data_IF_766974297999
#
_entry.id   IF_766974297999
#
_cell.length_a   1.000
_cell.length_b   1.000
_cell.length_c   1.000
_cell.angle_alpha   90.00
_cell.angle_beta   90.00
_cell.angle_gamma   90.00
#
_symmetry.space_group_name_H-M   'P 1'
#
loop_
_entity.id
_entity.type
_entity.pdbx_description
1 polymer ?
#
# COMPACT_ATOMS: atom_id res chain seq x y z
N UNK A 1 -19.06 0.67 -2.49
CA UNK A 1 -18.06 1.59 -2.96
C UNK A 1 -17.12 1.19 -0.97
N UNK A 2 -16.07 1.88 -0.95
CA UNK A 2 -15.44 1.22 -0.02
C UNK A 2 -16.27 1.13 1.67
N UNK A 3 -15.84 0.65 2.56
CA UNK A 3 -16.77 0.19 3.61
C UNK A 3 -15.98 0.10 5.35
N UNK A 4 -17.19 -0.04 5.80
CA UNK A 4 -15.94 -1.22 7.29
C UNK A 4 -16.60 -2.49 7.06
N UNK A 5 -16.02 -3.29 7.87
CA UNK A 5 -16.20 -5.03 7.96
C UNK A 5 -17.58 -5.06 7.82
N UNK A 6 -18.35 -4.34 8.26
CA UNK A 6 -20.53 -4.87 8.16
C UNK A 6 -20.65 -4.46 6.39
N UNK A 7 -20.19 -3.55 6.24
CA UNK A 7 -20.39 -3.20 4.77
C UNK A 7 -19.60 -4.37 3.67
N UNK A 8 -18.70 -4.46 3.98
CA UNK A 8 -17.85 -5.96 3.55
C UNK A 8 -18.67 -7.60 3.65
N UNK A 9 -19.32 -7.58 4.75
CA UNK A 9 -20.34 -8.53 5.00
C UNK A 9 -21.35 -8.22 4.43
N UNK A 10 -22.01 -7.23 4.07
CA UNK A 10 -23.66 -7.20 3.37
C UNK A 10 -22.85 -7.64 1.93
N UNK A 11 -22.21 -6.51 1.61
CA UNK A 11 -21.68 -7.25 0.11
C UNK A 11 -21.18 -8.68 -0.45
N UNK A 12 -20.82 -9.03 0.91
CA UNK A 12 -20.46 -10.78 0.49
C UNK A 12 -21.78 -11.65 0.42
N UNK A 13 -23.06 -11.04 0.92
CA UNK A 13 -24.37 -11.66 1.03
C UNK A 13 -25.31 -11.42 0.17
N UNK A 14 -24.81 -10.73 -0.41
CA UNK A 14 -25.75 -10.22 -1.73
C UNK A 14 -25.08 -10.47 -3.33
N UNK A 15 -23.80 -10.60 -2.87
CA UNK A 15 -22.99 -11.22 -4.45
C UNK A 15 -23.80 -12.27 -4.75
N UNK A 16 -24.05 -12.17 -6.64
CA UNK A 16 -24.94 -13.06 -6.98
C UNK A 16 -26.39 -12.73 -7.09
N UNK A 17 -26.91 -11.94 -6.36
CA UNK A 17 -28.20 -11.84 -6.41
C UNK A 17 -28.37 -9.80 -7.01
N UNK A 18 -27.40 -9.82 -6.80
CA UNK A 18 -26.55 -8.20 -7.19
C UNK A 18 -25.41 -8.03 -7.85
N UNK A 19 -24.91 -7.32 -8.46
CA UNK A 19 -23.89 -7.04 -8.95
C UNK A 19 -22.74 -6.40 -7.93
N UNK A 20 -21.74 -6.38 -7.34
CA UNK A 20 -20.77 -5.40 -6.33
C UNK A 20 -19.29 -5.47 -6.90
N UNK A 21 -18.65 -4.12 -7.14
CA UNK A 21 -17.77 -3.76 -7.07
C UNK A 21 -16.61 -4.42 -6.37
N UNK A 22 -16.45 -4.47 -4.95
CA UNK A 22 -15.28 -5.51 -4.52
C UNK A 22 -15.97 -5.29 -3.63
N UNK A 23 -15.35 -6.60 -2.86
CA UNK A 23 -15.04 -6.81 -1.19
C UNK A 23 -13.49 -6.22 -0.66
N UNK A 24 -13.56 -4.94 0.03
CA UNK A 24 -12.81 -4.16 0.79
C UNK A 24 -12.16 -4.77 2.19
N UNK A 25 -10.42 -5.10 1.84
CA UNK A 25 -10.49 -5.43 3.39
C UNK A 25 -9.53 -3.82 3.85
N UNK A 26 -8.62 -3.86 4.96
CA UNK A 26 -8.08 -2.81 5.20
C UNK A 26 -7.20 -2.45 4.46
N UNK A 27 -6.91 -1.15 4.21
CA UNK A 27 -6.35 -0.76 3.41
C UNK A 27 -4.31 -1.09 3.58
N UNK A 28 -3.61 -0.64 2.42
CA UNK A 28 -2.31 -1.34 2.27
C UNK A 28 -1.58 -0.39 1.82
N UNK A 29 0.03 -0.77 2.15
CA UNK A 29 0.83 0.19 1.50
C UNK A 29 2.44 -0.93 1.12
N UNK A 30 2.61 -0.76 0.20
CA UNK A 30 4.01 -1.57 -0.23
C UNK A 30 4.89 -0.35 -0.40
N UNK A 31 5.91 -0.09 -0.25
CA UNK A 31 7.28 0.68 -0.30
C UNK A 31 8.44 0.65 -0.83
N UNK A 32 8.75 0.17 -1.74
CA UNK A 32 9.99 -0.24 -2.43
C UNK A 32 10.75 0.65 -2.38
N UNK A 33 12.28 0.57 -1.78
CA UNK A 33 12.97 1.63 -1.50
C UNK A 33 14.27 0.97 -1.42
N UNK A 34 15.33 1.91 -2.06
CA UNK A 34 16.85 1.78 -2.52
C UNK A 34 18.22 2.59 -1.52
N UNK A 35 19.07 2.85 -1.73
CA UNK A 35 19.98 3.42 -0.87
C UNK A 35 19.85 5.24 -0.99
N UNK A 36 19.13 5.62 -2.19
CA UNK A 36 18.62 6.69 -2.78
C UNK A 36 17.67 7.11 -2.15
N UNK A 37 16.72 6.87 -1.60
CA UNK A 37 15.22 6.94 -1.16
C UNK A 37 15.50 7.54 0.20
N UNK A 38 14.50 8.25 0.78
CA UNK A 38 14.24 9.46 1.78
C UNK A 38 13.70 8.54 2.35
N UNK A 39 14.43 8.18 3.88
CA UNK A 39 13.87 7.29 4.81
C UNK A 39 12.89 8.05 5.36
N UNK A 40 12.65 9.07 5.94
CA UNK A 40 11.69 10.13 7.09
C UNK A 40 10.70 10.32 5.82
N UNK A 41 11.18 10.21 4.61
CA UNK A 41 9.55 10.43 3.87
C UNK A 41 9.26 8.66 3.73
N UNK A 42 9.53 7.96 3.42
CA UNK A 42 8.83 6.60 3.57
C UNK A 42 8.43 6.50 4.89
N UNK A 43 9.01 6.95 5.96
CA UNK A 43 8.57 6.97 6.99
C UNK A 43 6.97 7.50 7.48
N UNK A 44 6.70 8.70 6.63
CA UNK A 44 5.43 9.52 6.83
C UNK A 44 4.98 8.48 5.96
N UNK A 45 5.35 8.24 5.26
CA UNK A 45 3.64 7.15 3.96
C UNK A 45 3.44 6.04 4.64
N UNK A 46 4.44 5.70 5.73
CA UNK A 46 3.81 3.84 6.09
C UNK A 46 3.25 4.58 7.02
N UNK A 47 3.41 5.60 7.81
CA UNK A 47 2.47 6.26 9.01
C UNK A 47 0.86 6.52 8.60
N UNK A 48 0.95 7.76 7.30
CA UNK A 48 -0.52 8.31 7.02
C UNK A 48 -1.57 6.42 7.04
N UNK A 49 -0.62 5.99 5.85
CA UNK A 49 -1.13 4.16 5.69
C UNK A 49 -1.90 3.87 7.29
N UNK A 50 -0.96 3.77 8.15
CA UNK A 50 -0.78 2.97 9.27
C UNK A 50 -2.28 3.79 10.55
N UNK A 51 -2.09 5.12 10.34
CA UNK A 51 -2.89 5.52 11.00
C UNK A 51 -4.53 6.01 10.44
N UNK A 52 -4.78 4.91 9.33
CA UNK A 52 -6.51 4.93 8.58
C UNK A 52 -6.96 3.91 9.93
N UNK A 53 -5.91 2.65 10.01
CA UNK A 53 -7.26 2.12 10.71
C UNK A 53 -5.70 0.99 11.67
N UNK A 54 -6.48 0.51 12.76
CA UNK A 54 -5.67 -0.44 13.35
C UNK A 54 -5.43 -2.03 12.71
N UNK A 55 -5.80 -2.33 11.72
CA UNK A 55 -5.49 -3.29 10.48
C UNK A 55 -4.97 -2.83 9.55
N UNK A 56 -4.75 -1.68 9.15
CA UNK A 56 -4.04 -0.79 8.02
C UNK A 56 -2.65 -2.22 7.63
N UNK A 57 -2.34 -2.15 7.17
CA UNK A 57 -1.01 -3.04 6.90
C UNK A 57 0.20 -1.83 5.92
N UNK A 58 1.14 -1.92 6.61
CA UNK A 58 2.11 -0.76 5.96
C UNK A 58 3.92 -1.58 6.10
N UNK A 59 4.04 -2.28 4.61
CA UNK A 59 5.41 -2.73 4.21
C UNK A 59 6.55 -2.08 3.50
N UNK A 60 7.39 -2.02 3.63
CA UNK A 60 8.70 -1.77 3.06
C UNK A 60 9.69 -2.68 2.95
N UNK A 61 9.84 -2.72 1.37
CA UNK A 61 10.59 -3.78 0.71
C UNK A 61 12.23 -2.65 0.31
N UNK A 62 13.48 -3.05 0.76
CA UNK A 62 14.74 -2.76 0.68
C UNK A 62 15.67 -3.11 0.06
N UNK A 63 16.78 -2.76 -0.67
CA UNK A 63 18.15 -3.21 -1.05
C UNK A 63 18.91 -3.40 0.15
N UNK A 64 18.70 -2.37 0.61
CA UNK A 64 20.19 -2.19 1.69
C UNK A 64 19.36 -1.80 3.24
N UNK A 65 20.19 -2.80 4.10
CA UNK A 65 20.22 -3.04 5.64
C UNK A 65 19.96 -1.45 6.24
N UNK A 66 21.01 0.23 5.93
CA UNK A 66 20.88 1.30 6.11
C UNK A 66 19.54 2.08 6.04
N UNK A 67 19.19 1.67 5.02
CA UNK A 67 17.75 2.21 4.72
C UNK A 67 16.91 1.25 5.99
N UNK A 68 16.30 0.31 5.76
CA UNK A 68 15.81 0.00 6.66
C UNK A 68 15.37 0.05 8.15
N UNK A 69 17.41 0.30 8.29
CA UNK A 69 17.23 1.14 10.10
C UNK A 69 16.79 2.36 9.90
N UNK A 70 17.36 3.60 9.09
CA UNK A 70 17.12 4.77 8.69
C UNK A 70 15.38 4.93 8.81
N UNK A 71 14.58 3.79 8.28
CA UNK A 71 12.84 4.21 8.02
C UNK A 71 12.47 4.03 9.21
N UNK A 72 12.88 2.60 9.85
CA UNK A 72 12.29 2.64 11.37
C UNK A 72 12.87 3.29 12.52
N UNK A 73 13.74 4.18 12.42
CA UNK A 73 14.09 5.43 13.20
C UNK A 73 13.20 5.92 13.42
N UNK A 74 13.11 6.99 11.78
CA UNK A 74 11.80 7.90 11.65
C UNK A 74 10.86 7.24 12.13
N UNK A 75 10.25 6.69 11.80
CA UNK A 75 8.98 5.87 11.92
C UNK A 75 8.68 5.89 13.65
N UNK A 76 9.54 5.93 14.17
CA UNK A 76 9.53 5.92 15.80
C UNK A 76 9.83 7.33 16.30
N UNK A 77 10.63 8.36 15.21
CA UNK A 77 10.42 9.88 15.92
C UNK A 77 9.47 10.33 15.58
N UNK A 78 8.76 10.07 14.22
CA UNK A 78 7.46 10.96 13.94
C UNK A 78 6.19 10.06 14.74
N UNK A 79 6.01 8.69 15.17
CA UNK A 79 4.95 8.25 15.91
C UNK A 79 4.82 9.44 17.44
N UNK A 80 6.08 9.78 17.78
CA UNK A 80 6.38 10.60 19.07
C UNK A 80 4.89 11.77 18.75
N UNK A 81 5.24 12.57 17.79
CA UNK A 81 4.67 13.61 17.77
C UNK A 81 2.80 13.04 17.76
N UNK A 82 2.84 11.92 16.56
CA UNK A 82 1.42 11.68 15.42
C UNK A 82 0.09 11.87 16.52
N UNK A 83 -0.70 12.64 16.27
CA UNK A 83 -2.49 12.88 16.86
C UNK A 83 -2.75 11.08 17.55
N UNK A 84 -2.55 10.59 16.29
CA UNK A 84 -3.24 9.18 15.35
C UNK A 84 -2.56 8.34 16.31
N UNK A 85 -1.33 8.49 17.26
CA UNK A 85 -0.37 7.37 17.60
C UNK A 85 -0.84 5.77 18.14
N UNK A 86 -1.74 5.74 18.67
CA UNK A 86 -2.95 4.79 19.39
C UNK A 86 -2.78 3.62 18.45
N UNK A 87 -3.89 4.32 17.14
CA UNK A 87 -4.53 3.44 16.20
C UNK A 87 -2.58 3.06 15.05
N UNK A 88 -1.76 4.25 14.77
CA UNK A 88 -0.75 3.84 14.13
C UNK A 88 0.09 2.75 14.65
N UNK A 89 0.37 2.86 15.38
CA UNK A 89 1.32 1.85 16.76
C UNK A 89 1.11 0.50 16.78
N UNK A 90 -0.60 0.46 16.71
CA UNK A 90 -1.19 -0.88 16.76
C UNK A 90 -0.90 -1.37 15.49
N UNK A 91 -1.23 -0.43 14.61
CA UNK A 91 -0.98 -1.06 13.12
C UNK A 91 0.07 -2.11 12.11
N UNK A 92 1.23 -0.88 12.89
CA UNK A 92 2.94 -1.30 12.81
C UNK A 92 3.35 -2.30 13.42
N UNK A 93 2.46 -2.12 14.43
CA UNK A 93 2.94 -3.69 15.47
C UNK A 93 2.67 -4.58 15.10
N UNK A 94 1.45 -4.72 14.23
CA UNK A 94 0.71 -6.31 14.01
C UNK A 94 0.89 -6.37 12.60
N UNK A 95 0.99 -5.40 11.60
CA UNK A 95 0.83 -5.38 10.41
C UNK A 95 1.88 -4.68 9.74
N UNK A 96 2.69 -3.92 10.16
CA UNK A 96 4.14 -3.23 9.87
C UNK A 96 5.17 -4.58 9.47
N UNK A 97 5.88 -4.22 8.37
CA UNK A 97 7.07 -5.33 7.93
C UNK A 97 8.04 -4.46 7.32
N UNK A 98 9.23 -4.81 7.81
CA UNK A 98 10.67 -4.26 6.94
C UNK A 98 11.36 -5.34 6.02
N UNK A 99 11.41 -5.40 5.33
CA UNK A 99 11.69 -6.48 4.26
C UNK A 99 12.97 -6.42 3.64
N UNK A 100 14.51 -6.99 3.88
CA UNK A 100 15.61 -6.97 2.98
C UNK A 100 15.61 -7.53 1.90
N UNK A 101 15.20 -7.40 0.61
CA UNK A 101 15.40 -7.99 -0.46
C UNK A 101 16.74 -7.51 -1.46
N UNK A 102 17.28 -8.02 -1.63
CA UNK A 102 18.56 -7.78 -2.75
C UNK A 102 18.66 -8.14 -3.99
N UNK A 103 17.93 -9.24 -4.34
CA UNK A 103 17.69 -9.94 -5.30
C UNK A 103 16.27 -9.11 -6.51
N UNK A 104 16.74 -8.77 -8.08
CA UNK A 104 15.23 -8.26 -8.17
C UNK A 104 14.26 -9.03 -8.73
N UNK A 105 14.55 -10.23 -8.57
CA UNK A 105 13.67 -11.32 -9.34
C UNK A 105 12.72 -11.55 -7.81
N UNK A 106 13.54 -11.96 -6.85
CA UNK A 106 12.71 -12.00 -5.42
C UNK A 106 11.94 -10.83 -5.35
N UNK A 107 12.42 -9.45 -5.44
CA UNK A 107 11.57 -8.00 -4.93
C UNK A 107 10.33 -8.29 -6.15
N UNK A 108 10.00 -8.17 -7.64
CA UNK A 108 9.28 -8.32 -8.10
C UNK A 108 8.15 -9.58 -7.80
N UNK A 109 8.67 -10.58 -7.44
CA UNK A 109 7.98 -12.07 -6.89
C UNK A 109 7.19 -11.46 -5.67
N UNK A 110 8.20 -10.48 -4.54
CA UNK A 110 7.23 -10.55 -3.39
C UNK A 110 6.33 -9.45 -3.46
N UNK A 111 6.36 -8.31 -4.93
CA UNK A 111 5.89 -7.83 -4.94
C UNK A 111 4.37 -8.02 -5.31
N UNK A 112 4.40 -9.51 -6.45
CA UNK A 112 3.89 -9.49 -7.26
C UNK A 112 2.70 -10.97 -6.22
N UNK A 113 3.49 -11.09 -5.33
CA UNK A 113 2.61 -12.26 -3.83
C UNK A 113 1.79 -11.05 -2.92
N UNK A 114 2.64 -10.33 -2.74
CA UNK A 114 1.46 -9.25 -1.92
C UNK A 114 0.88 -8.49 -2.35
N UNK A 115 0.93 -8.51 -3.91
CA UNK A 115 -0.06 -7.90 -4.61
C UNK A 115 -1.14 -6.69 -3.86
N UNK A 116 0.15 -5.37 -3.34
CA UNK A 116 -0.86 -4.61 -2.35
C UNK A 116 -1.59 -3.45 -3.34
N UNK A 117 -2.73 -2.91 -2.06
CA UNK A 117 -3.48 -1.95 -2.89
C UNK A 117 -2.78 -0.72 -3.56
N UNK A 118 -1.62 -0.21 -2.45
CA UNK A 118 -1.03 1.13 -2.93
C UNK A 118 0.49 0.40 -2.83
N UNK A 119 1.27 0.30 -4.43
CA UNK A 119 2.52 0.04 -4.48
C UNK A 119 3.20 1.60 -4.71
N UNK A 120 4.30 2.22 -3.94
CA UNK A 120 5.32 3.17 -4.06
C UNK A 120 6.52 2.34 -4.35
N UNK A 121 7.18 3.02 -5.79
CA UNK A 121 8.54 2.83 -5.63
C UNK A 121 9.50 4.14 -5.78
N UNK A 122 10.11 4.54 -4.51
CA UNK A 122 10.77 5.37 -4.42
C UNK A 122 12.18 5.17 -4.91
N UNK A 123 12.56 4.02 -5.28
CA UNK A 123 14.25 3.66 -5.91
C UNK A 123 13.98 4.04 -6.75
N UNK A 124 15.45 4.90 -7.27
CA UNK A 124 15.82 5.47 -8.57
C UNK A 124 15.53 4.64 -9.66
N UNK A 125 15.25 3.57 -9.75
CA UNK A 125 15.41 3.07 -11.25
C UNK A 125 14.27 2.24 -11.12
N UNK A 126 12.85 2.97 -10.67
CA UNK A 126 11.27 2.58 -10.64
C UNK A 126 11.02 2.32 -11.74
N UNK A 127 10.88 2.72 -13.18
CA UNK A 127 10.63 2.57 -14.05
C UNK A 127 10.82 0.89 -14.61
N UNK A 128 12.61 0.47 -14.01
CA UNK A 128 12.67 -1.23 -13.88
C UNK A 128 12.25 -2.24 -13.64
N UNK A 129 11.56 -1.62 -12.11
CA UNK A 129 10.82 -2.49 -11.41
C UNK A 129 9.85 -2.77 -11.67
N UNK A 130 8.75 -1.73 -12.36
CA UNK A 130 7.54 -1.41 -12.81
C UNK A 130 7.14 -2.53 -13.87
N UNK A 131 8.38 -2.64 -14.98
CA UNK A 131 8.92 -4.12 -15.83
C UNK A 131 7.85 -5.08 -15.56
N UNK A 132 8.19 -5.28 -14.31
CA UNK A 132 8.48 -6.89 -13.57
C UNK A 132 7.09 -7.00 -12.66
N UNK A 133 6.51 -6.01 -12.39
CA UNK A 133 5.47 -5.51 -11.54
C UNK A 133 3.81 -5.79 -12.40
N UNK A 134 3.07 -6.92 -11.47
CA UNK A 134 1.73 -7.25 -12.75
C UNK A 134 0.64 -7.40 -11.34
N UNK A 135 1.02 -7.41 -10.44
CA UNK A 135 -0.30 -7.07 -9.13
C UNK A 135 -0.18 -5.79 -8.45
N UNK A 136 -0.78 -4.96 -8.48
CA UNK A 136 -0.69 -3.77 -7.75
C UNK A 136 -2.26 -3.44 -7.89
N UNK A 137 -2.88 -2.65 -6.76
CA UNK A 137 -3.58 -1.76 -6.88
C UNK A 137 -3.89 -0.43 -7.93
N UNK A 138 -2.84 0.41 -7.27
CA UNK A 138 -2.18 1.77 -7.83
C UNK A 138 -0.54 1.52 -7.50
N UNK A 139 -0.08 2.48 -8.42
CA UNK A 139 1.49 2.54 -8.62
C UNK A 139 1.64 3.53 -8.48
N UNK A 140 2.17 4.36 -7.64
CA UNK A 140 3.36 5.78 -7.47
C UNK A 140 4.55 5.35 -7.61
N UNK A 141 4.98 6.36 -8.68
CA UNK A 141 6.36 6.25 -9.22
C UNK A 141 7.39 7.15 -8.61
N UNK A 142 8.27 6.88 -8.04
CA UNK A 142 9.25 7.98 -7.33
C UNK A 142 9.19 8.91 -6.24
N UNK A 143 9.98 9.67 -5.61
CA UNK A 143 10.13 10.28 -4.29
C UNK A 143 8.88 11.33 -3.98
N UNK A 144 8.50 11.67 -5.14
CA UNK A 144 7.46 13.08 -4.95
C UNK A 144 6.17 12.58 -5.77
N UNK A 145 5.58 11.33 -5.38
CA UNK A 145 4.68 10.94 -5.92
C UNK A 145 3.77 10.05 -4.65
N UNK A 146 3.47 10.15 -3.53
CA UNK A 146 2.77 9.75 -1.91
C UNK A 146 1.73 9.35 -2.79
N UNK A 147 1.05 8.63 -2.04
CA UNK A 147 0.07 7.46 -1.74
C UNK A 147 -1.62 8.67 -1.59
N UNK A 148 -1.18 9.83 -0.82
CA UNK A 148 -2.10 10.82 -0.38
C UNK A 148 -2.63 11.61 -1.78
N UNK A 149 -1.34 11.84 -2.50
CA UNK A 149 -2.06 12.82 -4.07
C UNK A 149 -2.85 11.56 -4.82
N UNK A 150 -2.46 10.68 -5.02
CA UNK A 150 -3.77 9.82 -5.29
C UNK A 150 -4.57 10.07 -5.03
N UNK A 151 -5.02 9.79 -3.69
CA UNK A 151 -6.52 9.91 -3.34
C UNK A 151 -7.21 11.55 -2.71
N UNK A 152 -6.70 12.16 -3.35
CA UNK A 152 -6.83 13.94 -3.11
C UNK A 152 -6.61 14.84 -4.55
N UNK A 153 -5.56 14.63 -5.47
CA UNK A 153 -5.46 15.31 -6.78
C UNK A 153 -4.84 14.59 -7.50
N UNK A 154 -4.25 13.50 -7.81
CA UNK A 154 -4.15 12.67 -9.16
C UNK A 154 -5.52 12.52 -9.80
N UNK A 155 -6.72 12.60 -9.72
CA UNK A 155 -7.81 12.47 -10.20
C UNK A 155 -8.32 10.84 -10.43
N UNK A 156 -7.50 10.11 -10.46
CA UNK A 156 -7.52 8.30 -10.58
C UNK A 156 -8.55 7.57 -9.53
N UNK A 157 -9.54 6.41 -9.09
CA UNK A 157 -10.34 6.27 -8.64
C UNK A 157 -9.64 5.86 -7.20
N UNK A 158 -9.91 5.43 -6.25
CA UNK A 158 -8.88 5.51 -5.22
C UNK A 158 -10.07 3.90 -4.48
N UNK A 159 -11.06 3.78 -5.32
CA UNK A 159 -11.21 2.02 -4.88
C UNK A 159 -10.94 1.00 -5.25
N UNK A 160 -9.78 0.51 -4.56
CA UNK A 160 -9.15 -0.08 -4.96
C UNK A 160 -8.98 -1.62 -4.50
N UNK A 161 -8.33 -2.59 -5.42
CA UNK A 161 -7.97 -4.03 -4.26
C UNK A 161 -7.17 -4.37 -3.59
N UNK A 162 -7.88 -4.90 -2.46
CA UNK A 162 -7.01 -5.00 -1.48
C UNK A 162 -7.03 -6.30 -1.20
N UNK A 163 -6.06 -6.37 0.10
CA UNK A 163 -6.10 -8.07 0.72
C UNK A 163 -5.57 -9.18 -0.73
N UNK A 164 -4.84 -8.39 -1.38
CA UNK A 164 -4.13 -9.43 -2.29
C UNK A 164 -4.91 -9.44 -3.55
N UNK A 165 -6.14 -8.85 -4.04
CA UNK A 165 -6.81 -9.12 -4.65
C UNK A 165 -6.68 -8.61 -5.96
N UNK A 166 -5.90 -7.89 -5.98
CA UNK A 166 -5.08 -6.92 -7.27
C UNK A 166 -4.31 -7.97 -8.60
N UNK A 167 -4.48 -9.64 -7.71
CA UNK A 167 -4.34 -10.65 -8.31
C UNK A 167 -4.89 -10.35 -10.01
N UNK A 168 -6.41 -10.54 -9.63
CA UNK A 168 -7.11 -10.45 -10.35
C UNK A 168 -8.32 -9.65 -10.35
N UNK A 169 -8.24 -8.64 -10.11
CA UNK A 169 -9.20 -7.44 -9.75
C UNK A 169 -8.24 -6.09 -10.47
N UNK A 170 -9.14 -5.02 -10.91
CA UNK A 170 -8.57 -3.29 -10.78
C UNK A 170 -9.10 -2.83 -10.12
N UNK A 171 -9.04 -1.22 -10.08
CA UNK A 171 -9.37 -0.08 -9.38
C UNK A 171 -10.65 -0.02 -10.21
N UNK A 172 -11.86 0.39 -9.24
CA UNK A 172 -13.15 0.95 -10.01
C UNK A 172 -13.09 1.78 -11.11
N UNK A 173 -14.15 1.19 -12.40
CA UNK A 173 -13.97 2.23 -13.44
C UNK A 173 -15.30 2.38 -13.94
N UNK A 174 -15.29 3.14 -14.90
CA UNK A 174 -16.47 2.99 -15.53
C UNK A 174 -16.70 1.39 -16.34
N UNK A 175 -15.80 0.93 -16.64
CA UNK A 175 -16.04 -0.47 -17.31
C UNK A 175 -16.84 -1.14 -16.41
N UNK A 176 -16.89 -1.33 -15.01
CA UNK A 176 -17.50 -2.15 -14.12
C UNK A 176 -19.27 -1.90 -14.32
N UNK A 177 -19.36 -0.83 -14.75
CA UNK A 177 -21.07 -0.50 -14.81
C UNK A 177 -21.49 -0.77 -16.28
N UNK A 178 -20.38 -0.96 -17.41
CA UNK A 178 -20.81 -1.59 -19.08
C UNK A 178 -21.45 -3.24 -18.72
N UNK A 179 -22.89 -3.26 -19.44
CA UNK A 179 -22.97 -4.41 -19.69
C UNK A 179 -23.08 -5.31 -21.40
#
# INVERSE_FOLDING_TARGET
GPGNAFVAAAKKQVFGEVGIDMIAGPSEVTIVADKWSKPDWIAADLIAQAEHDKNSQSIVLANDIKIIKQVNYFLLQQLKTLPKKNIASKSLKNFGLSILIKNKKILSDTINLIAPEHLEIFAKNADKILKDVRNAGSIFLGEYSPEAVGDYLAGPNHVLPTSGSARFSSGLSVYDFFK
#
